data_IF_030721430281
#
_entry.id   IF_030721430281
#
_cell.length_a   1.000
_cell.length_b   1.000
_cell.length_c   1.000
_cell.angle_alpha   90.00
_cell.angle_beta   90.00
_cell.angle_gamma   90.00
#
_symmetry.space_group_name_H-M   'P 1'
#
loop_
_entity.id
_entity.type
_entity.pdbx_description
1 polymer ?
#
# COMPACT_ATOMS: atom_id res chain seq x y z
N UNK A 1 12.79 -4.57 17.12
CA UNK A 1 13.10 -3.48 17.76
C UNK A 1 12.08 -2.86 18.59
N UNK A 2 12.46 -2.53 19.82
CA UNK A 2 12.05 -1.14 20.66
C UNK A 2 11.70 0.07 20.51
N UNK A 3 10.72 0.71 19.95
CA UNK A 3 10.88 2.18 19.50
C UNK A 3 11.28 2.95 21.52
N UNK A 4 12.44 3.80 21.22
CA UNK A 4 13.13 4.26 22.54
C UNK A 4 12.33 5.89 22.39
N UNK A 5 11.42 6.36 23.32
CA UNK A 5 10.86 7.37 22.79
C UNK A 5 11.68 8.83 23.81
N UNK A 6 13.15 8.50 24.17
CA UNK A 6 13.98 9.33 24.57
C UNK A 6 14.84 9.60 23.61
N UNK A 7 15.36 8.55 22.63
CA UNK A 7 16.51 9.25 21.32
C UNK A 7 15.44 9.16 20.22
N UNK A 8 14.12 8.99 20.24
CA UNK A 8 13.76 8.73 18.73
C UNK A 8 12.74 9.66 18.08
N UNK A 9 12.78 10.73 17.39
CA UNK A 9 11.29 11.23 16.64
C UNK A 9 9.62 10.58 17.01
N UNK A 10 9.07 10.40 17.84
CA UNK A 10 8.18 10.16 18.34
C UNK A 10 6.59 10.58 17.10
N UNK A 11 5.90 10.06 16.36
CA UNK A 11 4.55 10.23 15.32
C UNK A 11 3.53 9.17 16.14
N UNK A 12 2.46 10.28 15.95
CA UNK A 12 1.76 9.26 15.66
C UNK A 12 1.54 8.33 14.44
N UNK A 13 0.87 7.29 14.69
CA UNK A 13 1.02 5.94 13.73
C UNK A 13 -0.45 6.87 12.81
N UNK A 14 -1.05 7.01 12.91
CA UNK A 14 -2.04 8.63 11.95
C UNK A 14 -1.32 9.25 11.03
N UNK A 15 -0.34 9.88 11.64
CA UNK A 15 0.18 10.89 10.89
C UNK A 15 1.56 10.30 9.63
N UNK A 16 1.70 8.70 10.21
CA UNK A 16 2.66 8.36 8.86
C UNK A 16 2.27 8.68 7.09
N UNK A 17 1.02 8.44 7.26
CA UNK A 17 0.27 8.50 5.75
C UNK A 17 0.60 10.02 5.39
N UNK A 18 1.11 10.94 6.03
CA UNK A 18 1.55 11.70 5.21
C UNK A 18 3.01 11.93 5.23
N UNK A 19 3.80 11.67 6.21
CA UNK A 19 5.36 12.10 5.92
C UNK A 19 5.72 10.45 4.62
N UNK A 20 5.26 9.88 4.57
CA UNK A 20 5.48 8.79 3.73
C UNK A 20 6.03 9.01 1.94
N UNK A 21 7.22 8.81 1.83
CA UNK A 21 8.03 8.67 0.71
C UNK A 21 7.70 8.29 -0.42
N UNK A 22 7.13 9.26 -1.27
CA UNK A 22 6.36 9.23 -2.37
C UNK A 22 4.89 9.78 -2.67
N UNK A 23 4.71 10.60 -1.53
CA UNK A 23 2.76 11.04 -1.33
C UNK A 23 2.44 10.90 -0.75
N UNK A 24 1.14 11.31 -0.16
CA UNK A 24 0.60 10.51 1.19
C UNK A 24 -0.20 9.06 0.52
N UNK A 25 -0.24 8.45 1.33
CA UNK A 25 -1.02 6.78 1.17
C UNK A 25 -2.34 7.22 1.98
N UNK A 26 -3.02 6.30 1.67
CA UNK A 26 -4.53 5.67 2.56
C UNK A 26 -3.81 6.20 3.87
N UNK A 27 -4.95 6.93 4.55
CA UNK A 27 -5.01 6.47 5.92
C UNK A 27 -4.90 5.33 6.81
N UNK A 28 -5.44 4.15 6.59
CA UNK A 28 -5.55 3.08 6.81
C UNK A 28 -4.54 1.81 6.60
N UNK A 29 -3.56 2.80 5.63
CA UNK A 29 -2.32 1.70 5.36
C UNK A 29 -1.34 1.67 6.46
N UNK A 30 -1.31 2.76 7.40
CA UNK A 30 -0.26 2.43 8.31
C UNK A 30 -0.49 1.18 9.23
N UNK A 31 -1.83 1.57 9.71
CA UNK A 31 -2.16 0.59 10.75
C UNK A 31 -2.50 -0.94 10.13
N UNK A 32 -2.50 -1.22 8.72
CA UNK A 32 -2.04 -1.98 7.72
C UNK A 32 -0.69 -2.93 8.55
N UNK A 33 0.36 -1.73 8.25
CA UNK A 33 1.54 -2.10 8.22
C UNK A 33 1.85 -2.37 9.79
N UNK A 34 1.04 -1.66 10.72
CA UNK A 34 1.34 -2.39 12.04
C UNK A 34 1.04 -3.41 12.68
N UNK A 35 -0.23 -4.19 12.08
CA UNK A 35 -0.91 -5.64 12.19
C UNK A 35 -0.47 -6.35 11.79
N UNK A 36 -0.86 -6.03 10.09
CA UNK A 36 -0.35 -7.11 9.30
C UNK A 36 1.29 -6.91 8.76
N UNK A 37 1.61 -6.09 8.65
CA UNK A 37 2.79 -6.35 7.88
C UNK A 37 2.92 -5.88 6.43
N UNK A 38 3.84 -5.71 5.98
CA UNK A 38 4.05 -6.13 4.26
C UNK A 38 5.05 -6.98 4.03
N UNK A 39 4.34 -8.64 3.41
CA UNK A 39 5.72 -9.11 2.63
C UNK A 39 6.19 -9.61 3.74
N UNK A 40 5.94 -10.14 5.20
CA UNK A 40 6.37 -10.49 6.75
C UNK A 40 7.31 -9.37 7.24
N UNK A 41 7.30 -8.82 6.89
CA UNK A 41 7.59 -7.16 7.70
C UNK A 41 6.87 -6.15 8.24
N UNK A 42 6.66 -6.21 9.54
CA UNK A 42 5.82 -5.20 10.26
C UNK A 42 6.44 -3.81 11.01
N UNK A 43 5.83 -2.79 10.78
CA UNK A 43 5.99 -1.34 11.45
C UNK A 43 6.03 -1.95 12.78
N UNK A 44 7.10 -1.09 13.48
CA UNK A 44 7.71 -0.82 15.01
C UNK A 44 6.17 -0.41 15.69
N UNK A 45 6.18 -0.69 16.42
CA UNK A 45 4.91 0.05 17.39
C UNK A 45 4.61 0.39 18.56
N UNK A 46 4.54 1.50 19.43
CA UNK A 46 4.42 1.27 20.68
C UNK A 46 2.70 2.25 21.22
N UNK A 47 2.30 1.24 22.23
CA UNK A 47 0.66 1.65 22.67
C UNK A 47 1.40 2.76 24.17
N UNK A 48 1.01 3.92 24.08
CA UNK A 48 0.77 4.67 24.86
C UNK A 48 -1.00 5.80 25.29
N UNK A 49 -1.31 5.53 26.06
CA UNK A 49 -2.21 6.97 26.34
C UNK A 49 -3.47 6.00 25.62
N UNK A 50 -3.81 4.76 25.42
CA UNK A 50 -4.48 4.56 24.37
C UNK A 50 -4.62 4.83 22.82
N UNK A 51 -3.30 5.15 22.64
CA UNK A 51 -3.02 5.49 21.37
C UNK A 51 -2.14 4.88 20.91
N UNK A 52 -1.87 4.88 19.25
CA UNK A 52 -0.45 3.66 18.67
C UNK A 52 0.58 4.80 18.47
N UNK A 53 1.51 4.70 18.80
CA UNK A 53 2.83 5.71 18.42
C UNK A 53 3.49 4.87 17.55
N UNK A 54 4.17 5.49 16.66
CA UNK A 54 6.03 4.76 15.90
C UNK A 54 6.78 5.85 16.00
N UNK A 55 8.16 5.89 16.06
CA UNK A 55 9.06 6.67 15.02
C UNK A 55 9.13 6.57 13.72
N UNK A 56 9.93 8.22 13.48
CA UNK A 56 10.22 8.62 11.84
C UNK A 56 11.10 7.66 11.84
N UNK A 57 11.69 7.01 12.60
CA UNK A 57 13.63 6.21 12.53
C UNK A 57 12.92 4.83 12.00
N UNK A 58 11.71 4.57 13.12
CA UNK A 58 11.02 3.32 13.01
C UNK A 58 10.23 2.93 11.10
N UNK A 59 10.06 3.88 10.94
CA UNK A 59 8.95 4.31 9.46
C UNK A 59 10.33 4.31 8.77
N UNK A 60 11.85 4.75 8.90
CA UNK A 60 12.52 4.36 7.83
C UNK A 60 13.44 2.80 7.86
N UNK A 61 13.38 2.41 9.36
CA UNK A 61 13.61 1.25 9.04
C UNK A 61 12.80 0.47 8.59
N UNK A 62 11.28 0.37 8.51
CA UNK A 62 10.18 -0.43 7.97
C UNK A 62 11.13 -0.60 6.37
N UNK A 63 10.93 1.05 5.87
CA UNK A 63 11.19 1.18 4.30
C UNK A 63 12.22 0.04 3.67
N UNK A 64 13.72 0.59 4.80
CA UNK A 64 14.56 0.20 4.13
C UNK A 64 14.84 -1.40 4.01
N UNK A 65 13.92 -2.13 5.46
CA UNK A 65 13.50 -4.02 5.32
C UNK A 65 12.66 -3.63 4.29
N UNK A 66 11.53 -2.86 3.82
CA UNK A 66 10.91 -3.31 2.55
C UNK A 66 11.72 -3.28 1.10
N UNK A 67 12.35 -2.34 0.85
CA UNK A 67 13.43 -2.27 -0.24
C UNK A 67 14.63 -3.65 -0.38
N UNK A 68 15.08 -4.16 0.50
CA UNK A 68 16.39 -4.92 1.20
C UNK A 68 15.20 -6.40 0.58
N UNK A 69 13.76 -6.73 1.01
CA UNK A 69 13.48 -8.00 0.36
C UNK A 69 13.09 -7.64 -1.40
N UNK A 70 12.53 -6.80 -1.45
CA UNK A 70 12.02 -6.13 -2.99
C UNK A 70 13.74 -6.82 -3.73
N UNK A 71 14.59 -5.97 -3.28
CA UNK A 71 16.45 -6.68 -4.55
C UNK A 71 15.91 -8.13 -3.91
N UNK A 72 16.31 -8.78 -3.32
CA UNK A 72 15.96 -10.29 -3.53
C UNK A 72 15.44 -10.54 -3.74
N UNK A 73 13.86 -10.31 -4.38
CA UNK A 73 13.04 -11.23 -5.17
C UNK A 73 13.12 -10.54 -6.65
N UNK A 74 13.91 -11.66 -7.35
CA UNK A 74 13.92 -11.85 -8.67
C UNK A 74 12.42 -10.80 -9.40
N UNK A 75 12.63 -10.29 -9.88
CA UNK A 75 11.35 -9.33 -10.81
C UNK A 75 10.59 -10.96 -11.06
N UNK A 76 9.69 -11.07 -10.75
CA UNK A 76 8.72 -12.33 -11.12
C UNK A 76 7.51 -10.97 -12.20
N UNK A 77 7.51 -11.73 -13.20
CA UNK A 77 7.06 -11.25 -14.14
C UNK A 77 6.11 -10.36 -14.02
N UNK A 78 5.35 -9.45 -14.39
CA UNK A 78 3.82 -8.28 -14.59
C UNK A 78 2.67 -9.45 -14.63
N UNK A 79 2.13 -9.74 -13.38
CA UNK A 79 0.57 -10.20 -13.40
C UNK A 79 -0.20 -9.45 -13.99
N UNK A 80 -0.09 -9.33 -15.90
CA UNK A 80 -0.97 -8.71 -16.66
C UNK A 80 -2.56 -9.31 -15.85
N UNK A 81 -3.03 -7.38 -15.32
CA UNK A 81 -3.97 -7.23 -15.06
C UNK A 81 -5.09 -7.47 -16.11
N UNK A 82 -5.60 -8.88 -15.63
CA UNK A 82 -7.19 -9.17 -16.69
C UNK A 82 -7.70 -8.01 -16.63
N UNK A 83 -7.47 -7.41 -18.26
CA UNK A 83 -8.29 -6.61 -18.99
C UNK A 83 -9.79 -6.92 -18.79
N UNK A 84 -10.67 -6.11 -18.12
CA UNK A 84 -11.95 -6.26 -18.02
C UNK A 84 -12.21 -6.50 -19.97
N UNK A 85 -12.73 -7.67 -20.10
CA UNK A 85 -12.94 -7.24 -22.09
C UNK A 85 -14.46 -6.94 -21.58
N UNK A 86 -14.54 -6.00 -22.22
CA UNK A 86 -16.09 -5.97 -22.13
C UNK A 86 -16.84 -6.28 -23.82
N UNK A 87 -16.75 -7.56 -23.85
CA UNK A 87 -17.12 -7.77 -25.03
C UNK A 87 -19.29 -7.48 -24.89
N UNK A 88 -19.44 -6.71 -25.93
CA UNK A 88 -20.66 -6.02 -25.42
C UNK A 88 -21.22 -5.58 -26.68
N UNK A 89 -21.61 -7.03 -27.60
CA UNK A 89 -22.70 -6.61 -28.69
C UNK A 89 -22.31 -5.76 -29.99
N UNK A 90 -21.69 -6.64 -30.62
CA UNK A 90 -21.72 -6.48 -32.09
C UNK A 90 -23.79 -7.48 -32.38
N UNK A 91 -24.54 -6.52 -32.87
CA UNK A 91 -25.41 -7.28 -33.78
C UNK A 91 -25.97 -5.84 -34.93
N UNK A 92 -25.62 -6.31 -35.89
CA UNK A 92 -25.97 -6.27 -37.17
C UNK A 92 -25.94 -7.63 -37.66
N UNK A 93 -27.20 -8.21 -38.37
CA UNK A 93 -27.13 -7.13 -39.70
C UNK A 93 -29.26 -7.38 -40.21
N UNK A 94 -29.13 -6.55 -41.17
CA UNK A 94 -30.11 -6.94 -42.43
C UNK A 94 -31.85 -6.43 -42.05
N UNK A 95 -31.72 -4.96 -43.35
CA UNK A 95 -32.96 -5.39 -44.85
C UNK A 95 -34.26 -5.07 -44.26
N UNK A 96 -34.33 -3.92 -44.37
CA UNK A 96 -35.92 -3.54 -45.68
C UNK A 96 -35.64 -2.10 -46.18
N UNK A 97 -35.55 -1.58 -47.44
CA UNK A 97 -35.85 -1.64 -48.86
C UNK A 97 -37.70 -1.56 -48.16
N UNK A 98 -38.15 -0.31 -48.85
CA UNK A 98 -39.21 -0.02 -49.28
C UNK A 98 -39.38 1.65 -49.39
N UNK A 99 -39.50 1.81 -50.48
CA UNK A 99 -39.74 3.37 -51.00
C UNK A 99 -40.98 4.25 -50.95
N UNK A 100 -41.63 5.08 -50.52
CA UNK A 100 -42.25 6.63 -51.42
C UNK A 100 -41.53 7.47 -50.72
#
# INVERSE_FOLDING_TARGET
>A
MMIDPQTEQIVRLQEVHKITPGGPVAFQTPWRWAKEGVGGIKLETVKFANRRWTSVEAVQRFWGAIAARNTRQTPTAPRKRRSAERDGAETGPQTAETAN
#
